data_IF_004564795975
#
_entry.id   IF_004564795975
#
_cell.length_a   1.000
_cell.length_b   1.000
_cell.length_c   1.000
_cell.angle_alpha   90.00
_cell.angle_beta   90.00
_cell.angle_gamma   90.00
#
_symmetry.space_group_name_H-M   'P 1'
#
loop_
_entity.id
_entity.type
_entity.pdbx_description
1 polymer ?
#
# COMPACT_ATOMS: atom_id res chain seq x y z
N UNK A 1 -14.05 3.55 -19.73
CA UNK A 1 -13.76 4.82 -18.22
C UNK A 1 -12.52 5.38 -18.56
N UNK A 2 -12.61 6.36 -18.81
CA UNK A 2 -11.23 7.25 -18.72
C UNK A 2 -10.33 7.01 -17.64
N UNK A 3 -9.52 5.94 -17.18
CA UNK A 3 -8.36 5.67 -16.13
C UNK A 3 -7.85 6.89 -15.89
N UNK A 4 -7.78 7.64 -14.90
CA UNK A 4 -6.62 8.89 -14.57
C UNK A 4 -5.81 7.85 -14.05
N UNK A 5 -4.50 7.86 -14.09
CA UNK A 5 -3.51 6.97 -13.48
C UNK A 5 -3.10 8.38 -11.85
N UNK A 6 -4.00 7.69 -10.63
CA UNK A 6 -3.76 8.67 -9.91
C UNK A 6 -2.89 8.25 -8.79
N UNK A 7 -1.63 9.39 -9.11
CA UNK A 7 -0.54 9.65 -8.24
C UNK A 7 -1.49 9.95 -6.76
N UNK A 8 0.01 8.82 -6.05
CA UNK A 8 -0.31 8.28 -4.59
C UNK A 8 -0.48 7.65 -3.94
N UNK A 9 -0.91 6.88 -2.85
CA UNK A 9 -1.33 5.70 -2.13
C UNK A 9 -2.58 5.74 -1.67
N UNK A 10 -2.80 3.94 -1.81
CA UNK A 10 -4.39 3.65 -1.62
C UNK A 10 -4.29 3.43 -0.14
N UNK A 11 -5.04 4.31 0.85
CA UNK A 11 -4.99 4.03 1.91
C UNK A 11 -6.14 2.14 2.49
N UNK A 12 -5.43 1.64 2.91
CA UNK A 12 -5.61 0.41 3.13
C UNK A 12 -7.05 0.16 3.72
N UNK A 13 -7.40 1.46 5.14
CA UNK A 13 -8.75 1.28 5.26
C UNK A 13 -10.22 1.88 4.71
N UNK A 14 -10.05 2.56 3.71
CA UNK A 14 -10.87 3.62 3.50
C UNK A 14 -10.79 3.04 1.63
N UNK A 15 -9.91 3.15 1.17
CA UNK A 15 -9.64 2.71 -0.10
C UNK A 15 -9.08 3.90 -0.98
N UNK A 16 -9.40 5.27 -0.26
CA UNK A 16 -9.27 6.54 -0.81
C UNK A 16 -7.89 6.75 -0.85
N UNK A 17 -7.00 7.82 -1.68
CA UNK A 17 -5.98 8.33 -1.96
C UNK A 17 -5.00 8.91 -0.94
N UNK A 18 -3.88 8.95 -0.47
CA UNK A 18 -2.80 9.45 0.10
C UNK A 18 -1.89 10.38 -1.05
N UNK A 19 -2.73 11.32 -1.15
CA UNK A 19 -1.58 11.97 -2.47
C UNK A 19 -0.76 12.84 -2.03
N UNK A 20 -0.04 13.07 -0.45
CA UNK A 20 0.89 14.03 -0.17
C UNK A 20 1.30 12.92 0.79
N UNK A 21 3.16 12.87 1.32
CA UNK A 21 3.90 11.93 1.93
C UNK A 21 3.48 12.72 3.08
N UNK A 22 2.90 13.62 3.43
CA UNK A 22 2.99 14.08 4.56
C UNK A 22 1.73 13.82 5.76
N UNK A 23 0.53 13.34 4.50
CA UNK A 23 -0.38 12.54 4.95
C UNK A 23 -0.99 11.35 5.18
N UNK A 24 0.50 10.47 4.93
CA UNK A 24 0.95 9.32 5.09
C UNK A 24 0.87 8.91 6.50
N UNK A 25 0.33 7.60 6.77
CA UNK A 25 0.73 6.92 8.17
C UNK A 25 0.94 5.08 8.29
N UNK A 26 1.86 4.87 8.01
CA UNK A 26 2.12 3.48 8.45
C UNK A 26 2.09 3.17 9.67
N UNK A 27 0.93 2.19 10.22
CA UNK A 27 0.52 1.41 11.48
C UNK A 27 0.92 0.15 11.77
N UNK A 28 1.11 -0.39 12.48
CA UNK A 28 1.27 -1.75 12.93
C UNK A 28 1.11 -2.04 14.39
N UNK A 29 0.04 -3.58 15.26
CA UNK A 29 -0.11 -3.55 16.02
C UNK A 29 1.07 -4.43 16.55
N UNK A 30 1.41 -3.95 17.99
CA UNK A 30 1.83 -4.63 19.25
C UNK A 30 1.58 -5.67 19.69
N UNK A 31 1.86 -7.17 19.91
CA UNK A 31 0.85 -7.49 21.04
C UNK A 31 2.13 -8.62 21.85
N UNK A 32 1.54 -9.49 22.50
CA UNK A 32 2.27 -10.88 23.29
C UNK A 32 1.82 -12.18 22.23
N UNK A 33 2.23 -12.96 22.03
CA UNK A 33 1.67 -14.15 21.14
C UNK A 33 1.70 -15.31 22.51
N UNK A 34 1.02 -16.81 22.19
CA UNK A 34 0.81 -17.45 23.26
C UNK A 34 1.70 -17.17 24.52
N UNK A 35 3.27 -17.48 23.64
CA UNK A 35 4.73 -17.89 24.62
C UNK A 35 5.09 -16.03 25.38
N UNK A 36 4.48 -15.62 24.93
CA UNK A 36 4.68 -13.98 25.51
C UNK A 36 6.06 -13.50 24.90
N UNK A 37 6.11 -13.91 23.93
CA UNK A 37 6.77 -12.97 22.68
C UNK A 37 6.18 -11.86 22.45
N UNK A 38 6.89 -10.54 21.91
CA UNK A 38 6.13 -9.62 21.32
C UNK A 38 6.02 -10.20 19.57
N UNK A 39 4.79 -9.88 19.22
CA UNK A 39 4.51 -10.23 17.93
C UNK A 39 4.25 -8.88 17.41
N UNK A 40 4.25 -8.60 16.04
CA UNK A 40 3.91 -7.56 15.68
C UNK A 40 2.74 -8.21 14.80
N UNK A 41 2.01 -7.32 14.17
CA UNK A 41 0.93 -7.62 13.04
C UNK A 41 0.47 -6.78 12.74
N UNK A 42 -0.71 -6.77 11.82
CA UNK A 42 -2.01 -5.77 10.85
C UNK A 42 -0.93 -4.54 10.64
N UNK A 43 0.24 -5.03 9.74
CA UNK A 43 1.53 -3.68 9.15
C UNK A 43 -0.06 -2.96 8.36
N UNK A 44 -0.02 -1.55 7.89
CA UNK A 44 -0.95 -0.82 7.32
C UNK A 44 -0.56 0.07 6.64
N UNK A 45 -0.73 0.91 5.20
CA UNK A 45 -0.69 2.50 5.07
C UNK A 45 -2.01 2.94 5.12
N UNK A 46 -2.12 3.78 6.13
CA UNK A 46 -3.32 4.76 6.21
C UNK A 46 -3.22 6.17 5.90
N UNK A 47 -4.39 7.25 5.80
CA UNK A 47 -4.14 8.53 6.05
C UNK A 47 -3.84 8.96 7.69
N UNK A 48 -2.94 9.85 7.47
CA UNK A 48 -2.83 10.45 9.25
C UNK A 48 -3.58 11.39 9.50
N UNK A 49 -3.68 11.28 10.55
CA UNK A 49 -4.79 12.00 11.58
C UNK A 49 -4.79 13.53 11.19
N UNK A 50 -5.95 14.11 11.12
CA UNK A 50 -6.06 15.46 10.57
C UNK A 50 -5.61 15.73 9.00
N UNK A 51 -5.53 14.96 8.58
CA UNK A 51 -5.01 15.16 7.09
C UNK A 51 -5.85 14.21 6.33
N UNK A 52 -6.99 14.95 5.31
CA UNK A 52 -7.39 13.95 4.35
C UNK A 52 -8.46 14.88 3.65
N UNK A 53 -9.13 15.21 2.36
CA UNK A 53 -9.33 15.89 1.06
C UNK A 53 -11.17 16.26 2.53
N UNK A 54 -11.19 17.37 2.91
CA UNK A 54 -12.69 18.13 3.07
C UNK A 54 -12.66 17.56 4.88
N UNK A 55 -12.63 18.70 5.29
CA UNK A 55 -12.89 18.88 7.33
C UNK A 55 -14.13 18.45 7.29
N UNK A 56 -15.07 17.71 6.11
CA UNK A 56 -16.27 17.51 6.03
C UNK A 56 -16.83 16.36 5.64
N UNK A 57 -16.03 15.53 5.46
CA UNK A 57 -16.50 14.21 5.38
C UNK A 57 -15.92 13.31 6.37
N UNK A 58 -16.81 12.12 6.95
CA UNK A 58 -16.58 11.04 7.94
C UNK A 58 -15.27 10.35 8.07
N UNK A 59 -13.97 10.75 7.27
CA UNK A 59 -12.95 10.21 7.14
C UNK A 59 -11.36 10.51 8.27
N UNK A 60 -12.34 10.53 10.16
CA UNK A 60 -11.35 10.36 10.90
C UNK A 60 -11.66 9.31 12.00
N UNK A 61 -11.16 7.93 11.13
CA UNK A 61 -10.90 6.87 11.82
C UNK A 61 -10.20 5.86 10.71
N UNK A 62 -9.16 6.55 9.90
CA UNK A 62 -8.43 5.08 9.26
C UNK A 62 -7.12 4.46 9.66
N UNK A 63 -6.66 4.72 10.83
CA UNK A 63 -6.04 4.71 11.91
C UNK A 63 -6.63 3.81 12.92
N UNK A 64 -5.72 2.83 13.54
CA UNK A 64 -6.15 1.88 14.62
C UNK A 64 -6.87 2.82 16.20
N UNK A 65 -7.88 2.32 16.53
CA UNK A 65 -8.39 2.65 17.75
C UNK A 65 -7.63 1.99 18.88
N UNK A 66 -6.62 2.93 19.47
CA UNK A 66 -6.06 2.74 20.14
C UNK A 66 -6.07 1.90 21.41
N UNK A 67 -7.55 2.64 21.76
CA UNK A 67 -8.20 1.96 23.22
C UNK A 67 -9.11 0.62 22.57
N UNK A 68 -9.28 0.42 21.83
CA UNK A 68 -10.10 -0.75 21.51
C UNK A 68 -9.41 -2.00 21.04
N UNK A 69 -8.59 -1.40 20.55
CA UNK A 69 -6.80 -2.43 20.02
C UNK A 69 -6.83 -3.26 21.17
N UNK A 70 -6.62 -2.43 22.90
CA UNK A 70 -5.54 -3.27 24.09
C UNK A 70 -7.11 -3.40 24.76
N UNK A 71 -8.41 -3.36 24.48
CA UNK A 71 -9.10 -4.16 24.53
C UNK A 71 -9.50 -5.60 24.83
N UNK A 72 -8.97 -5.14 23.17
CA UNK A 72 -9.47 -6.84 22.08
C UNK A 72 -8.40 -7.49 22.52
N UNK A 73 -6.93 -7.18 22.51
CA UNK A 73 -6.06 -8.40 22.81
C UNK A 73 -4.66 -7.94 23.36
N UNK A 74 -4.78 -6.43 24.07
CA UNK A 74 -3.77 -5.86 24.59
C UNK A 74 -2.66 -5.50 24.01
N UNK A 75 -2.69 -5.38 22.25
CA UNK A 75 -2.27 -4.50 21.20
C UNK A 75 -2.02 -2.68 21.56
N UNK A 76 -1.05 -2.82 21.21
CA UNK A 76 -0.49 -1.17 21.65
C UNK A 76 -0.53 -1.04 19.93
N UNK A 77 -0.80 0.01 19.66
CA UNK A 77 -0.92 1.06 18.23
C UNK A 77 0.41 1.25 17.99
N UNK A 78 1.53 0.86 17.40
CA UNK A 78 2.60 1.73 17.00
C UNK A 78 2.52 2.36 15.35
N UNK A 79 3.33 3.06 15.08
CA UNK A 79 3.32 4.03 13.53
C UNK A 79 4.57 4.70 13.43
N UNK A 80 4.59 5.07 11.91
CA UNK A 80 5.66 6.15 11.61
C UNK A 80 5.13 6.52 10.43
N UNK A 81 5.37 7.76 10.24
CA UNK A 81 4.78 8.23 8.62
C UNK A 81 5.41 7.73 7.48
N UNK A 82 4.65 8.04 6.57
CA UNK A 82 5.25 7.34 5.08
C UNK A 82 6.46 7.67 4.64
N UNK A 83 7.02 9.15 4.90
CA UNK A 83 8.14 9.65 4.68
C UNK A 83 9.21 8.91 5.00
N UNK A 84 9.35 8.03 6.76
CA UNK A 84 10.00 7.18 6.96
C UNK A 84 10.51 6.05 5.93
N UNK A 85 9.65 6.02 5.32
CA UNK A 85 9.93 4.55 4.09
C UNK A 85 9.86 4.85 3.13
N UNK A 86 10.45 5.99 2.24
CA UNK A 86 10.72 6.36 1.07
C UNK A 86 12.27 6.36 1.42
N UNK A 87 12.79 6.45 -0.55
CA UNK A 87 13.83 6.60 -0.79
C UNK A 87 14.65 5.31 0.06
N UNK A 88 15.88 5.85 -0.23
CA UNK A 88 17.27 4.56 0.11
C UNK A 88 17.48 4.14 1.93
N UNK A 89 17.14 4.82 2.51
CA UNK A 89 16.85 5.02 4.22
C UNK A 89 15.63 4.22 4.12
N UNK A 90 14.56 4.35 3.67
CA UNK A 90 13.32 4.34 3.89
C UNK A 90 13.66 2.63 3.46
N UNK A 91 14.35 2.11 2.57
CA UNK A 91 14.64 0.55 1.69
C UNK A 91 15.28 0.16 2.91
N UNK A 92 16.01 0.72 3.86
CA UNK A 92 17.43 0.10 4.34
C UNK A 92 16.30 -0.46 5.93
N UNK A 93 15.20 0.57 6.33
CA UNK A 93 14.24 0.10 7.14
C UNK A 93 13.52 -1.17 7.02
N UNK A 94 12.84 -0.97 5.53
CA UNK A 94 12.36 -2.22 5.63
C UNK A 94 12.83 -3.44 4.81
N UNK A 95 14.02 -3.76 4.57
CA UNK A 95 14.81 -4.45 4.60
C UNK A 95 14.96 -4.75 6.25
N UNK A 96 15.58 -3.76 6.93
CA UNK A 96 15.70 -4.48 8.61
C UNK A 96 14.72 -5.34 9.34
N UNK A 97 13.19 -5.05 8.59
CA UNK A 97 12.48 -4.82 9.37
C UNK A 97 11.79 -6.73 9.18
N UNK A 98 12.59 -6.88 7.30
CA UNK A 98 12.26 -8.38 7.11
C UNK A 98 13.34 -9.07 7.69
N UNK A 99 14.71 -8.52 8.23
CA UNK A 99 15.31 -9.70 8.52
C UNK A 99 15.48 -9.83 9.91
N UNK A 100 14.62 -8.88 10.87
CA UNK A 100 14.20 -8.96 12.35
C UNK A 100 13.10 -10.40 12.30
N UNK A 101 12.21 -10.33 11.26
CA UNK A 101 10.94 -11.27 11.26
C UNK A 101 10.09 -11.03 12.57
N UNK A 102 9.76 -10.10 13.13
CA UNK A 102 9.40 -10.06 13.97
C UNK A 102 7.63 -9.63 13.42
N UNK A 103 7.45 -9.14 12.79
CA UNK A 103 5.86 -8.88 11.06
C UNK A 103 6.32 -9.50 10.66
N UNK A 104 4.98 -10.03 10.00
CA UNK A 104 5.12 -10.87 9.08
C UNK A 104 5.21 -10.59 7.71
N UNK A 105 6.39 -11.46 7.30
CA UNK A 105 7.28 -11.13 6.23
C UNK A 105 6.44 -10.22 4.72
N UNK A 106 5.40 -10.83 4.61
CA UNK A 106 4.14 -10.61 3.30
C UNK A 106 3.97 -9.46 3.93
N UNK A 107 3.25 -8.63 4.79
CA UNK A 107 2.77 -7.79 4.57
C UNK A 107 3.88 -6.15 4.71
N UNK A 108 5.60 -6.64 5.21
CA UNK A 108 6.75 -5.88 4.94
C UNK A 108 7.04 -6.19 3.23
N UNK A 109 6.75 -6.78 2.40
CA UNK A 109 7.43 -7.20 1.31
C UNK A 109 6.20 -5.98 0.50
N UNK A 110 4.80 -6.24 0.88
CA UNK A 110 4.08 -5.56 0.32
C UNK A 110 4.08 -3.57 -0.14
N UNK A 111 4.48 -3.66 1.62
CA UNK A 111 4.63 -2.36 1.59
C UNK A 111 5.70 -1.80 0.91
N UNK A 112 6.88 -2.56 0.88
CA UNK A 112 8.28 -2.14 0.50
C UNK A 112 8.01 -1.61 -1.37
N UNK A 113 7.03 -3.12 -2.41
CA UNK A 113 6.97 -2.79 -3.21
C UNK A 113 5.73 -1.43 -3.53
N UNK A 114 5.01 -1.40 -2.27
CA UNK A 114 4.08 0.31 -2.68
C UNK A 114 4.84 1.13 -2.47
N UNK A 115 6.21 1.41 -1.62
CA UNK A 115 6.54 2.84 -1.43
C UNK A 115 7.98 2.74 -2.20
N UNK A 116 8.40 1.82 -2.46
CA UNK A 116 9.92 2.00 -3.07
C UNK A 116 9.60 1.68 -4.99
N UNK A 117 8.75 0.98 -5.31
CA UNK A 117 8.75 0.05 -6.81
C UNK A 117 7.80 1.07 -7.38
N UNK A 118 8.45 2.37 -8.19
CA UNK A 118 7.53 3.29 -9.16
C UNK A 118 6.23 2.67 -10.18
N UNK A 119 5.20 3.40 -10.05
CA UNK A 119 3.90 3.01 -10.39
C UNK A 119 3.43 1.58 -10.28
N UNK A 120 3.99 0.85 -8.97
CA UNK A 120 3.54 -0.81 -8.36
C UNK A 120 2.27 -0.11 -8.14
N UNK A 121 1.78 1.05 -7.00
CA UNK A 121 0.72 0.29 -6.14
C UNK A 121 -0.59 1.21 -7.35
N UNK A 122 0.07 2.07 -8.39
CA UNK A 122 -0.95 2.58 -9.71
C UNK A 122 -1.25 1.04 -10.65
N UNK A 123 -0.58 0.23 -10.15
CA UNK A 123 -0.46 -1.39 -11.28
C UNK A 123 -1.15 -2.22 -10.44
N UNK A 124 -0.88 -2.29 -8.82
CA UNK A 124 -1.16 -3.84 -8.00
C UNK A 124 -2.22 -4.57 -8.55
N UNK A 125 -3.52 -3.17 -8.53
CA UNK A 125 -5.14 -4.10 -8.78
C UNK A 125 -5.32 -4.43 -10.28
N UNK A 126 -4.79 -3.61 -10.74
CA UNK A 126 -4.57 -4.51 -12.64
C UNK A 126 -4.27 -5.33 -12.94
N UNK A 127 -3.18 -6.24 -12.26
CA UNK A 127 -2.14 -7.15 -12.95
C UNK A 127 -3.23 -8.13 -13.18
N UNK A 128 -4.11 -9.04 -12.12
CA UNK A 128 -4.79 -9.79 -12.31
C UNK A 128 -5.98 -10.19 -13.17
N UNK A 129 -6.35 -8.98 -13.70
CA UNK A 129 -6.68 -8.80 -15.60
C UNK A 129 -5.80 -8.67 -16.37
N UNK A 130 -5.08 -8.12 -16.77
CA UNK A 130 -3.95 -7.65 -17.79
C UNK A 130 -3.40 -9.24 -17.76
N UNK A 131 -2.98 -10.24 -16.73
CA UNK A 131 -2.32 -11.12 -16.99
C UNK A 131 -3.44 -11.89 -17.34
N UNK A 132 -4.75 -12.42 -17.35
CA UNK A 132 -5.60 -13.34 -17.77
C UNK A 132 -6.22 -12.71 -19.49
N UNK A 133 -5.61 -11.46 -19.77
CA UNK A 133 -6.04 -11.15 -20.90
C UNK A 133 -4.41 -11.09 -21.73
N UNK A 134 -3.87 -11.79 -21.22
CA UNK A 134 -2.04 -11.56 -21.50
C UNK A 134 -1.15 -10.88 -22.40
N UNK A 135 -2.08 -9.77 -21.57
CA UNK A 135 -1.06 -8.40 -21.47
C UNK A 135 0.29 -8.51 -21.19
N UNK A 136 0.19 -8.94 -19.71
CA UNK A 136 1.44 -8.67 -19.37
C UNK A 136 1.88 -10.36 -18.89
N UNK A 137 2.93 -11.43 -18.84
CA UNK A 137 3.24 -11.99 -18.03
C UNK A 137 4.35 -11.69 -17.30
N UNK A 138 4.06 -12.41 -16.01
CA UNK A 138 4.97 -12.07 -15.18
C UNK A 138 6.20 -12.92 -15.15
N UNK A 139 7.45 -12.69 -15.16
CA UNK A 139 8.59 -13.35 -15.85
C UNK A 139 9.37 -14.10 -14.45
N UNK A 140 9.49 -13.03 -12.90
CA UNK A 140 10.24 -13.55 -12.05
C UNK A 140 9.32 -14.38 -10.63
N UNK A 141 8.18 -14.88 -10.56
CA UNK A 141 7.26 -14.69 -10.36
C UNK A 141 5.81 -14.34 -9.90
N UNK A 142 4.74 -14.82 -9.28
CA UNK A 142 3.47 -14.21 -9.27
C UNK A 142 3.56 -12.84 -8.19
N UNK A 143 3.19 -12.18 -8.35
CA UNK A 143 2.80 -11.05 -7.31
C UNK A 143 4.00 -9.85 -7.35
N UNK A 144 5.55 -10.42 -8.22
CA UNK A 144 6.46 -9.69 -8.33
C UNK A 144 6.66 -9.03 -10.15
N UNK A 145 6.46 -8.11 -9.70
CA UNK A 145 6.69 -7.61 -11.53
C UNK A 145 7.78 -6.71 -11.60
N UNK A 146 8.46 -6.50 -12.38
CA UNK A 146 9.61 -5.81 -13.24
C UNK A 146 8.61 -5.10 -13.46
N UNK A 147 10.04 -3.80 -13.38
CA UNK A 147 9.58 -2.25 -14.28
C UNK A 147 9.33 -2.14 -15.59
N UNK A 148 9.41 -3.13 -16.54
CA UNK A 148 9.05 -2.84 -17.77
C UNK A 148 7.21 -3.48 -17.97
N UNK A 149 7.24 -4.70 -16.83
CA UNK A 149 5.95 -4.99 -16.59
C UNK A 149 4.67 -3.89 -16.40
N UNK A 150 5.38 -3.61 -14.90
CA UNK A 150 4.55 -2.28 -14.96
C UNK A 150 4.37 -1.30 -15.41
N UNK A 151 5.60 -0.81 -16.44
CA UNK A 151 4.90 0.31 -17.31
C UNK A 151 4.44 -0.08 -18.91
N UNK A 152 4.52 -1.86 -19.25
CA UNK A 152 3.75 -2.12 -19.75
C UNK A 152 1.81 -2.05 -19.78
N UNK A 153 1.92 -2.61 -18.78
CA UNK A 153 0.16 -2.20 -17.86
C UNK A 153 -0.43 -1.36 -17.70
N UNK A 154 0.87 -0.07 -16.89
CA UNK A 154 0.67 1.34 -16.81
C UNK A 154 -0.23 1.77 -18.24
N UNK A 155 0.74 1.53 -19.43
CA UNK A 155 0.41 2.10 -20.93
C UNK A 155 -1.13 1.58 -21.67
N UNK A 156 -1.18 0.15 -21.55
CA UNK A 156 -2.28 -0.43 -21.77
C UNK A 156 -3.64 0.06 -20.95
N UNK A 157 -3.40 0.06 -19.72
CA UNK A 157 -4.55 0.71 -18.64
C UNK A 157 -4.68 2.24 -19.39
N UNK A 158 -3.78 3.26 -20.06
CA UNK A 158 -4.40 4.28 -20.70
C UNK A 158 -5.19 4.06 -21.85
N UNK A 159 -4.63 2.78 -23.12
CA UNK A 159 -5.27 3.26 -24.34
C UNK A 159 -6.77 2.34 -23.60
N UNK A 160 -6.85 1.25 -22.89
CA UNK A 160 -8.01 0.44 -23.03
C UNK A 160 -9.31 2.11 -22.32
N UNK A 161 -8.93 3.19 -21.29
CA UNK A 161 -9.53 4.20 -21.86
C UNK A 161 -9.57 5.22 -22.60
N UNK A 162 -9.02 4.88 -23.55
CA UNK A 162 -9.18 5.43 -25.03
C UNK A 162 -9.64 5.05 -25.91
N UNK A 163 -10.69 3.90 -26.02
CA UNK A 163 -11.63 3.70 -26.79
C UNK A 163 -12.00 5.09 -28.32
N UNK A 164 -12.06 4.52 -29.32
CA UNK A 164 -12.35 5.73 -30.49
C UNK A 164 -13.79 5.95 -30.45
N UNK A 165 -14.21 6.62 -30.21
CA UNK A 165 -16.11 7.10 -30.64
C UNK A 165 -15.73 8.43 -30.81
N UNK A 166 -16.37 9.01 -32.07
CA UNK A 166 -16.91 8.53 -33.07
C UNK A 166 -15.71 9.65 -34.43
N UNK A 167 -15.91 8.93 -35.55
CA UNK A 167 -15.29 8.88 -36.85
C UNK A 167 -16.03 8.80 -38.00
N UNK A 168 -17.19 8.63 -38.02
CA UNK A 168 -18.44 8.35 -39.24
C UNK A 168 -19.40 9.68 -39.30
#
# INVERSE_FOLDING_TARGET
MRMKVSVGWRCSACGELITRIEDGWVEWLAGEDVDGVTALKGLRLVHRLGTGPGTKSKSYACQYDSLREFRTDRSIVEGLSLERFMGPDGLMLLLSLIACREMPEEDVMELAKRVQIPGYEQARDLFPEAIAEGVVEPSIGKGYYLQGEIQTLLRWAMTEGASPNEAA
#
